data_IF_818465267513
#
_entry.id   IF_818465267513
#
_cell.length_a   1.000
_cell.length_b   1.000
_cell.length_c   1.000
_cell.angle_alpha   90.00
_cell.angle_beta   90.00
_cell.angle_gamma   90.00
#
_symmetry.space_group_name_H-M   'P 1'
#
loop_
_entity.id
_entity.type
_entity.pdbx_description
1 polymer ?
#
# COMPACT_ATOMS: atom_id res chain seq x y z
N UNK A 1 -6.12 6.78 -16.58
CA UNK A 1 -6.39 5.73 -15.21
C UNK A 1 -5.13 4.84 -14.93
N UNK A 2 -4.11 5.23 -15.16
CA UNK A 2 -2.71 4.61 -14.81
C UNK A 2 -1.88 6.19 -13.69
N UNK A 3 -1.95 7.39 -14.18
CA UNK A 3 -1.66 8.01 -13.56
C UNK A 3 -2.15 8.50 -11.82
N UNK A 4 -3.86 8.31 -11.83
CA UNK A 4 -4.77 8.63 -10.50
C UNK A 4 -4.08 6.79 -10.00
N UNK A 5 -4.11 6.07 -10.25
CA UNK A 5 -3.19 4.42 -9.73
C UNK A 5 -1.95 5.08 -8.87
N UNK A 6 -0.87 5.51 -9.78
CA UNK A 6 0.42 5.45 -9.53
C UNK A 6 0.13 6.80 -7.76
N UNK A 7 -0.39 7.94 -8.78
CA UNK A 7 -0.59 8.81 -7.37
C UNK A 7 -0.69 8.17 -5.92
N UNK A 8 -2.14 7.22 -5.77
CA UNK A 8 -2.52 6.77 -4.98
C UNK A 8 -2.21 5.86 -4.23
N UNK A 9 -1.06 5.30 -4.79
CA UNK A 9 -0.02 4.04 -4.57
C UNK A 9 0.88 4.96 -3.59
N UNK A 10 1.50 6.41 -4.49
CA UNK A 10 2.36 7.19 -3.55
C UNK A 10 1.71 7.54 -1.91
N UNK A 11 0.61 8.35 -2.43
CA UNK A 11 -0.27 8.79 -1.33
C UNK A 11 -0.23 7.28 0.40
N UNK A 12 -0.55 6.41 -0.35
CA UNK A 12 -0.32 5.13 0.50
C UNK A 12 0.93 4.94 1.30
N UNK A 13 1.71 4.85 0.64
CA UNK A 13 2.93 4.56 0.90
C UNK A 13 3.74 5.57 1.62
N UNK A 14 3.52 6.73 1.22
CA UNK A 14 4.04 8.26 1.52
C UNK A 14 3.17 8.52 3.25
N UNK A 15 1.75 8.00 3.11
CA UNK A 15 1.06 8.42 4.67
C UNK A 15 1.31 7.20 5.34
N UNK A 16 2.19 6.05 4.99
CA UNK A 16 2.34 5.60 6.02
C UNK A 16 3.89 5.19 6.57
N UNK A 17 4.79 5.65 5.54
CA UNK A 17 6.01 6.35 5.88
C UNK A 17 6.04 7.35 6.94
N UNK A 18 5.40 8.05 6.26
CA UNK A 18 5.19 9.61 7.49
C UNK A 18 4.53 9.13 8.79
N UNK A 19 3.59 8.39 8.81
CA UNK A 19 3.38 7.74 10.33
C UNK A 19 4.10 6.99 11.63
N UNK A 20 4.85 6.08 10.14
CA UNK A 20 6.17 5.17 10.92
C UNK A 20 7.50 6.38 11.41
N UNK A 21 7.93 6.85 9.89
CA UNK A 21 9.10 7.91 10.76
C UNK A 21 9.17 9.42 11.29
N UNK A 22 7.74 9.84 11.12
CA UNK A 22 7.89 11.12 11.29
C UNK A 22 6.75 11.58 13.00
N UNK A 23 5.72 10.72 12.63
CA UNK A 23 4.09 10.98 13.36
C UNK A 23 4.66 9.99 14.69
N UNK A 24 4.66 8.89 14.43
CA UNK A 24 5.17 7.80 15.83
C UNK A 24 6.18 8.24 16.40
N UNK A 25 7.69 8.47 16.31
CA UNK A 25 8.95 9.07 16.79
C UNK A 25 8.19 10.32 17.47
N UNK A 26 7.43 11.24 17.10
CA UNK A 26 7.18 12.61 17.52
C UNK A 26 6.15 12.24 18.68
N UNK A 27 5.01 11.47 18.26
CA UNK A 27 3.95 10.77 19.45
C UNK A 27 4.98 10.09 20.50
N UNK A 28 6.28 10.09 20.43
CA UNK A 28 7.07 8.85 21.40
C UNK A 28 7.50 10.25 22.69
N UNK A 29 8.01 10.99 22.08
CA UNK A 29 8.29 12.36 22.76
C UNK A 29 7.12 12.50 24.15
N UNK A 30 6.15 12.37 23.62
CA UNK A 30 4.51 13.07 24.99
C UNK A 30 4.19 11.73 25.71
N UNK A 31 4.23 12.37 27.32
CA UNK A 31 3.40 11.78 27.79
C UNK A 31 2.37 11.01 27.68
N UNK A 32 2.11 9.74 28.18
CA UNK A 32 1.43 8.65 27.79
C UNK A 32 -0.19 8.40 27.71
N UNK A 33 -0.96 9.58 27.92
CA UNK A 33 -2.13 9.81 28.03
C UNK A 33 -2.21 10.59 26.83
N UNK A 34 -1.47 12.01 26.47
CA UNK A 34 -1.26 12.66 24.95
C UNK A 34 -0.83 12.24 24.09
N UNK A 35 -0.02 11.26 24.33
CA UNK A 35 0.84 10.04 23.36
C UNK A 35 -0.58 9.36 22.61
N UNK A 36 -1.33 8.85 23.46
CA UNK A 36 -2.43 7.87 23.18
C UNK A 36 -3.62 8.56 22.22
N UNK A 37 -4.04 10.03 23.09
CA UNK A 37 -5.58 11.00 22.58
C UNK A 37 -5.03 10.97 21.15
N UNK A 38 -3.80 11.92 21.08
CA UNK A 38 -2.98 12.45 20.05
C UNK A 38 -3.17 11.26 18.41
N UNK A 39 -2.63 10.50 19.10
CA UNK A 39 -2.42 9.00 18.20
C UNK A 39 -3.53 8.78 17.83
N UNK A 40 -4.96 8.36 18.37
CA UNK A 40 -5.93 7.99 18.38
C UNK A 40 -6.92 8.80 17.44
N UNK A 41 -6.61 10.12 17.80
CA UNK A 41 -7.34 11.35 16.63
C UNK A 41 -6.60 11.43 15.15
N UNK A 42 -5.26 10.97 15.21
CA UNK A 42 -4.44 10.81 14.22
C UNK A 42 -4.87 10.19 13.14
N UNK A 43 -4.83 8.55 13.91
CA UNK A 43 -5.66 7.55 12.91
C UNK A 43 -7.05 7.84 12.71
N UNK A 44 -7.95 8.10 13.50
CA UNK A 44 -9.24 8.76 13.03
C UNK A 44 -9.64 9.64 11.83
N UNK A 45 -8.75 10.68 12.03
CA UNK A 45 -8.65 11.50 10.80
C UNK A 45 -8.04 11.03 8.93
N UNK A 46 -6.83 9.99 9.46
CA UNK A 46 -6.33 9.38 8.21
C UNK A 46 -7.04 8.01 7.71
N UNK A 47 -8.41 7.52 8.35
CA UNK A 47 -8.56 6.30 8.35
C UNK A 47 -10.01 6.70 7.02
N UNK A 48 -10.49 7.96 6.44
CA UNK A 48 -11.50 7.91 5.39
C UNK A 48 -10.23 8.47 4.21
N UNK A 49 -9.17 8.69 4.76
CA UNK A 49 -8.04 8.78 3.37
C UNK A 49 -7.80 8.02 3.06
N UNK A 50 -7.58 6.71 4.16
CA UNK A 50 -6.85 5.82 3.89
C UNK A 50 -7.81 4.77 3.12
N UNK A 51 -9.32 4.91 3.33
CA UNK A 51 -10.22 4.14 2.43
C UNK A 51 -10.49 4.38 1.21
N UNK A 52 -10.59 5.61 1.00
CA UNK A 52 -10.76 6.38 -0.23
C UNK A 52 -9.12 6.06 -1.20
N UNK A 53 -8.43 6.18 -0.75
CA UNK A 53 -6.88 5.80 -1.66
C UNK A 53 -6.84 4.11 -1.59
N UNK A 54 -7.23 3.39 -0.99
CA UNK A 54 -7.11 1.70 -1.04
C UNK A 54 -8.46 1.77 -1.99
N UNK A 55 -9.55 1.95 -2.02
CA UNK A 55 -10.64 1.81 -3.19
C UNK A 55 -10.37 2.62 -4.64
N UNK A 56 -9.79 3.78 -4.71
CA UNK A 56 -8.72 3.77 -5.85
C UNK A 56 -8.00 3.07 -6.19
N UNK A 57 -7.15 2.81 -5.38
CA UNK A 57 -6.05 1.72 -5.93
C UNK A 57 -7.09 0.62 -6.75
N UNK A 58 -7.66 0.05 -6.11
CA UNK A 58 -8.31 -1.32 -6.44
C UNK A 58 -9.03 -0.98 -7.60
N UNK A 59 -10.28 0.32 -8.03
CA UNK A 59 -10.65 0.47 -9.30
C UNK A 59 -9.66 0.71 -10.28
N UNK A 60 -8.66 1.59 -10.13
CA UNK A 60 -8.38 2.14 -11.05
C UNK A 60 -6.68 0.54 -11.46
N UNK A 61 -6.80 0.01 -10.73
CA UNK A 61 -5.59 -1.13 -10.30
C UNK A 61 -6.87 -2.23 -11.98
N UNK A 62 -7.98 -2.57 -11.25
CA UNK A 62 -9.06 -3.25 -12.30
C UNK A 62 -8.97 -2.97 -13.40
N UNK A 63 -9.15 -1.59 -13.50
CA UNK A 63 -9.06 -0.99 -14.91
C UNK A 63 -7.79 -1.11 -15.58
N UNK A 64 -7.22 -0.92 -15.15
CA UNK A 64 -6.02 -0.81 -15.94
C UNK A 64 -5.64 -2.04 -16.58
N UNK A 65 -5.90 -3.31 -16.06
CA UNK A 65 -5.76 -4.59 -15.70
C UNK A 65 -6.73 -4.85 -17.55
N UNK A 66 -7.49 -4.50 -17.03
CA UNK A 66 -8.87 -5.11 -18.54
C UNK A 66 -8.80 -4.36 -19.40
N UNK A 67 -8.03 -3.58 -19.51
CA UNK A 67 -8.35 -2.58 -20.47
C UNK A 67 -6.75 -2.75 -21.23
N UNK A 68 -5.77 -4.01 -20.43
CA UNK A 68 -4.64 -4.49 -21.87
C UNK A 68 -5.02 -5.56 -22.15
N UNK A 69 -4.95 -5.98 -23.63
CA UNK A 69 -5.27 -6.63 -24.22
C UNK A 69 -4.36 -8.10 -24.23
N UNK A 70 -3.31 -8.01 -24.22
CA UNK A 70 -2.40 -9.08 -24.55
C UNK A 70 -1.13 -9.27 -23.63
N UNK A 71 -0.59 -10.35 -22.35
CA UNK A 71 0.19 -10.47 -21.75
C UNK A 71 0.76 -11.77 -22.35
N UNK A 72 2.13 -11.17 -21.85
CA UNK A 72 3.19 -11.91 -22.22
C UNK A 72 3.08 -13.64 -21.30
N UNK A 73 4.10 -14.51 -21.45
CA UNK A 73 4.04 -15.87 -21.05
C UNK A 73 4.66 -15.39 -19.66
N UNK A 74 4.33 -16.35 -18.58
CA UNK A 74 4.66 -15.80 -17.86
C UNK A 74 4.72 -14.47 -16.42
N UNK A 75 3.71 -13.79 -17.25
CA UNK A 75 3.11 -12.66 -16.57
C UNK A 75 2.03 -12.79 -15.36
N UNK A 76 1.08 -14.26 -15.64
CA UNK A 76 -0.07 -13.72 -14.71
C UNK A 76 0.41 -14.61 -14.00
N UNK A 77 1.79 -15.38 -13.39
CA UNK A 77 2.08 -15.49 -12.32
C UNK A 77 2.67 -14.26 -11.45
N UNK A 78 3.52 -13.74 -11.97
CA UNK A 78 4.14 -12.53 -11.31
C UNK A 78 2.88 -11.80 -10.56
N UNK A 79 1.70 -11.29 -11.81
CA UNK A 79 0.21 -10.80 -11.57
C UNK A 79 -0.59 -11.61 -10.42
N UNK A 80 -0.25 -12.67 -9.85
CA UNK A 80 -1.19 -13.43 -9.11
C UNK A 80 -0.08 -13.48 -7.79
N UNK A 81 1.00 -13.18 -7.49
CA UNK A 81 1.73 -12.91 -6.57
C UNK A 81 1.62 -11.30 -6.14
N UNK A 82 1.43 -10.37 -7.22
CA UNK A 82 0.99 -8.76 -6.53
C UNK A 82 -0.30 -8.56 -6.29
N UNK A 83 -1.40 -9.71 -7.11
CA UNK A 83 -2.99 -9.11 -6.51
C UNK A 83 -2.90 -10.05 -4.80
N UNK A 84 -2.02 -11.18 -4.15
CA UNK A 84 -1.97 -11.37 -3.24
C UNK A 84 -1.29 -10.42 -2.25
N UNK A 85 -0.23 -9.83 -2.48
CA UNK A 85 0.31 -9.00 -1.72
C UNK A 85 -0.64 -7.41 -1.64
N UNK A 86 -1.09 -7.41 -3.04
CA UNK A 86 -2.37 -5.77 -2.91
C UNK A 86 -3.29 -6.64 -1.74
N UNK A 87 -4.20 -7.79 -2.09
CA UNK A 87 -5.25 -8.33 -1.07
C UNK A 87 -4.20 -7.91 0.38
N UNK A 88 -3.00 -8.37 1.33
CA UNK A 88 -2.37 -8.19 2.16
C UNK A 88 -2.64 -6.87 2.83
N UNK A 89 -1.97 -6.28 1.68
CA UNK A 89 -1.78 -4.46 2.29
C UNK A 89 -3.07 -4.16 2.15
N UNK A 90 -4.43 -4.05 1.48
CA UNK A 90 -5.96 -3.89 1.74
C UNK A 90 -5.82 -4.67 3.07
N UNK A 91 -5.96 -5.66 3.44
CA UNK A 91 -6.65 -5.82 4.67
C UNK A 91 -5.70 -5.52 5.73
N UNK A 92 -4.43 -5.78 5.89
CA UNK A 92 -3.69 -4.92 7.11
C UNK A 92 -4.26 -3.68 7.03
N UNK A 93 -4.32 -2.58 5.57
CA UNK A 93 -4.70 -1.18 6.27
C UNK A 93 -6.42 -1.09 6.66
N UNK A 94 -6.72 -2.03 6.48
CA UNK A 94 -8.44 -1.97 7.14
C UNK A 94 -8.35 -2.40 8.54
N UNK A 95 -7.39 -3.10 8.93
CA UNK A 95 -7.05 -4.09 10.14
C UNK A 95 -6.36 -2.23 10.63
N UNK A 96 -5.39 -1.76 10.48
CA UNK A 96 -4.74 -0.79 10.99
C UNK A 96 -5.93 0.50 11.50
N UNK A 97 -7.00 0.68 10.41
CA UNK A 97 -7.79 1.51 10.39
C UNK A 97 -8.51 1.18 11.90
N UNK A 98 -8.88 0.26 11.82
CA UNK A 98 -9.84 -0.55 12.93
C UNK A 98 -9.31 -0.90 14.63
N UNK A 99 -7.62 -0.23 14.66
CA UNK A 99 -6.86 -0.76 15.89
C UNK A 99 -7.22 0.45 16.38
N UNK A 100 -8.20 0.38 17.53
CA UNK A 100 -8.13 1.22 18.37
C UNK A 100 -6.66 1.18 18.95
N UNK A 101 -6.39 2.42 20.41
CA UNK A 101 -5.87 2.51 21.74
C UNK A 101 -4.41 1.44 21.26
N UNK A 102 -3.63 -0.11 20.30
CA UNK A 102 -2.71 -0.61 20.67
C UNK A 102 -1.52 0.06 19.50
N UNK A 103 -0.72 0.47 20.40
CA UNK A 103 -0.07 1.14 19.52
C UNK A 103 0.89 0.35 18.57
N UNK A 104 1.74 -0.88 19.66
CA UNK A 104 2.82 -1.72 19.38
C UNK A 104 1.81 -2.86 17.90
N UNK A 105 0.54 -2.96 18.14
CA UNK A 105 -0.35 -3.85 16.72
C UNK A 105 -0.02 -2.95 15.35
N UNK A 106 -0.90 -1.29 15.74
CA UNK A 106 -0.62 -0.66 14.98
C UNK A 106 0.84 -0.30 14.27
N UNK A 107 1.85 -0.40 14.57
CA UNK A 107 3.26 -0.03 14.63
C UNK A 107 3.67 -1.22 13.13
N UNK A 108 3.28 -2.65 14.03
CA UNK A 108 3.62 -3.62 13.26
C UNK A 108 2.83 -4.08 11.57
N UNK A 109 1.81 -3.20 11.65
CA UNK A 109 1.02 -3.23 10.08
C UNK A 109 1.30 -2.28 9.85
N UNK A 110 1.70 -1.39 9.90
CA UNK A 110 2.32 -0.42 9.32
C UNK A 110 3.49 -0.55 9.08
N UNK A 111 4.44 -1.58 9.03
CA UNK A 111 5.61 -2.13 8.38
C UNK A 111 5.49 -3.21 7.90
N UNK A 112 4.75 -4.06 8.25
CA UNK A 112 4.09 -5.29 7.28
C UNK A 112 3.59 -4.32 5.73
N UNK A 113 2.72 -3.35 5.57
CA UNK A 113 1.80 -2.21 4.79
C UNK A 113 3.34 -1.86 3.70
N UNK A 114 4.15 -0.97 4.32
CA UNK A 114 5.64 -0.28 3.97
C UNK A 114 6.04 -1.49 3.03
N UNK A 115 6.72 -2.57 3.76
CA UNK A 115 7.84 -3.57 2.88
C UNK A 115 6.49 -4.64 2.17
N UNK A 116 5.22 -4.39 1.79
CA UNK A 116 4.38 -5.26 1.06
C UNK A 116 4.69 -4.30 -0.55
N UNK A 117 4.29 -2.93 0.10
CA UNK A 117 4.58 -1.98 -0.89
C UNK A 117 5.15 -2.02 -1.41
N UNK A 118 6.28 -1.97 -0.98
CA UNK A 118 7.61 -1.90 -1.48
C UNK A 118 7.83 -2.90 -2.66
N UNK A 119 7.44 -4.12 -1.84
CA UNK A 119 7.66 -5.15 -3.15
C UNK A 119 6.36 -5.00 -4.16
N UNK A 120 5.50 -4.66 -4.20
CA UNK A 120 4.38 -4.60 -5.47
C UNK A 120 5.25 -3.40 -6.36
N UNK A 121 5.63 -2.56 -5.39
CA UNK A 121 6.35 -1.20 -6.68
C UNK A 121 7.53 -1.89 -7.36
N UNK A 122 8.38 -2.73 -7.01
CA UNK A 122 9.36 -3.48 -7.47
C UNK A 122 8.77 -4.23 -8.45
N UNK A 123 8.20 -5.65 -8.35
CA UNK A 123 7.31 -6.34 -8.63
C UNK A 123 6.42 -5.73 -10.30
N UNK A 124 5.95 -4.53 -9.70
CA UNK A 124 5.46 -4.01 -10.84
C UNK A 124 6.44 -3.68 -12.07
N UNK A 125 7.81 -2.70 -11.42
CA UNK A 125 8.32 -2.33 -11.95
C UNK A 125 9.08 -3.27 -13.34
N UNK A 126 9.28 -4.67 -12.23
CA UNK A 126 9.92 -5.78 -12.88
C UNK A 126 8.67 -6.51 -14.10
N UNK A 127 7.62 -6.42 -14.13
CA UNK A 127 6.15 -6.62 -15.29
C UNK A 127 6.61 -5.71 -15.83
N UNK A 128 6.70 -4.63 -16.00
CA UNK A 128 6.44 -2.87 -16.70
C UNK A 128 7.97 -3.70 -18.05
N UNK A 129 9.59 -3.88 -17.14
CA UNK A 129 10.14 -4.06 -17.77
C UNK A 129 10.08 -5.34 -18.81
N UNK A 130 9.37 -6.64 -18.19
CA UNK A 130 9.74 -7.73 -19.17
C UNK A 130 8.54 -7.47 -20.21
N UNK A 131 7.75 -6.45 -19.86
CA UNK A 131 6.16 -6.62 -21.04
C UNK A 131 6.98 -5.16 -22.58
N UNK A 132 7.71 -4.37 -21.96
CA UNK A 132 8.46 -3.45 -22.74
C UNK A 132 9.95 -3.83 -23.61
N UNK A 133 10.48 -4.96 -22.92
CA UNK A 133 11.81 -5.67 -23.64
C UNK A 133 11.50 -7.04 -24.31
N UNK A 134 11.14 -7.32 -25.87
CA UNK A 134 11.06 -8.17 -26.58
C UNK A 134 12.23 -9.31 -26.27
N UNK A 135 13.76 -8.87 -25.74
CA UNK A 135 14.89 -9.60 -25.51
C UNK A 135 14.71 -10.62 -24.35
N UNK A 136 14.02 -10.12 -23.42
CA UNK A 136 13.84 -10.94 -22.21
C UNK A 136 11.98 -12.38 -22.17
N UNK A 137 11.97 -12.17 -23.51
CA UNK A 137 10.74 -13.15 -23.48
C UNK A 137 11.35 -14.08 -23.86
N UNK A 138 11.12 -14.76 -22.45
CA UNK A 138 12.06 -16.50 -22.43
C UNK A 138 11.21 -17.58 -23.23
N UNK A 139 11.39 -17.94 -24.00
CA UNK A 139 10.68 -18.93 -24.34
C UNK A 139 9.64 -20.15 -24.13
#
# INVERSE_FOLDING_TARGET
MRWTHVISVIALLGGFLYARLVLGPALAALPGTERRTLGDQAAARFRPILVTVVFTILGSGLYNYLTKGVYPPGYHMWMGIKLLLVLHVLAASLLYAMSGGDEAKRNRRATGIIISGVAIVLISGWLRYISTNPAVRLP
#
